data_IF_153709269068
#
_entry.id   IF_153709269068
#
_cell.length_a   1.000
_cell.length_b   1.000
_cell.length_c   1.000
_cell.angle_alpha   90.00
_cell.angle_beta   90.00
_cell.angle_gamma   90.00
#
_symmetry.space_group_name_H-M   'P 1'
#
loop_
_entity.id
_entity.type
_entity.pdbx_description
1 polymer ?
#
# COMPACT_ATOMS: atom_id res chain seq x y z
N UNK A 1 -5.76 38.74 26.26
CA UNK A 1 -5.47 38.21 24.83
C UNK A 1 -4.08 38.22 25.13
N UNK A 2 -3.31 37.89 23.66
CA UNK A 2 -1.70 37.78 23.61
C UNK A 2 -1.95 38.21 21.74
N UNK A 3 -0.80 38.14 21.69
CA UNK A 3 -0.31 37.96 19.82
C UNK A 3 0.84 36.82 19.94
N UNK A 4 0.53 35.94 18.80
CA UNK A 4 1.52 35.06 18.93
C UNK A 4 2.20 35.28 17.18
N UNK A 5 3.36 35.25 17.22
CA UNK A 5 4.07 35.57 16.11
C UNK A 5 4.39 34.02 15.76
N UNK A 6 4.48 33.40 15.22
CA UNK A 6 5.16 32.57 14.55
C UNK A 6 5.78 31.98 13.13
N UNK A 7 7.23 31.51 13.36
CA UNK A 7 8.33 31.48 11.88
C UNK A 7 7.69 30.20 11.79
N UNK A 8 7.59 29.45 10.62
CA UNK A 8 7.53 28.27 10.14
C UNK A 8 8.13 27.78 9.25
N UNK A 9 8.94 26.78 9.44
CA UNK A 9 10.33 25.78 8.08
C UNK A 9 9.28 25.09 7.82
N UNK A 10 10.12 24.24 6.45
CA UNK A 10 10.04 23.00 6.29
C UNK A 10 9.26 22.86 4.71
N UNK A 11 8.37 21.60 4.32
CA UNK A 11 7.60 21.42 3.26
C UNK A 11 6.27 22.21 3.69
N UNK A 12 6.43 24.11 3.57
CA UNK A 12 5.00 24.60 4.03
C UNK A 12 4.60 25.36 2.81
N UNK A 13 4.93 25.77 1.90
CA UNK A 13 5.01 26.58 0.94
C UNK A 13 3.99 25.55 -0.62
N UNK A 14 3.25 26.42 -1.25
CA UNK A 14 2.90 25.60 -2.07
C UNK A 14 1.96 24.21 -2.04
N UNK A 15 1.79 23.79 -1.00
CA UNK A 15 0.98 22.49 -0.35
C UNK A 15 -0.27 23.01 0.33
N UNK A 16 -0.70 23.85 0.22
CA UNK A 16 -2.25 24.27 0.97
C UNK A 16 -1.87 24.36 2.39
N UNK A 17 -0.70 24.48 3.20
CA UNK A 17 -0.61 25.13 4.52
C UNK A 17 -1.45 26.24 5.10
N UNK A 18 -1.06 27.25 4.50
CA UNK A 18 -1.67 28.75 4.61
C UNK A 18 -3.60 28.62 4.93
N UNK A 19 -4.03 27.92 3.91
CA UNK A 19 -5.48 27.48 3.74
C UNK A 19 -5.85 26.53 4.87
N UNK A 20 -4.81 25.67 5.31
CA UNK A 20 -5.28 24.66 7.11
C UNK A 20 -5.02 25.66 8.40
N UNK A 21 -4.17 26.32 8.07
CA UNK A 21 -3.43 27.51 8.98
C UNK A 21 -5.20 28.43 9.24
N UNK A 22 -5.70 28.86 7.98
CA UNK A 22 -6.92 29.80 8.19
C UNK A 22 -7.79 29.37 8.84
N UNK A 23 -8.38 28.20 8.15
CA UNK A 23 -9.20 27.33 8.81
C UNK A 23 -9.33 27.24 10.30
N UNK A 24 -8.47 26.57 10.98
CA UNK A 24 -7.59 26.31 12.33
C UNK A 24 -7.73 27.56 13.16
N UNK A 25 -7.65 28.73 12.43
CA UNK A 25 -7.50 30.10 13.22
C UNK A 25 -8.92 30.58 13.52
N UNK A 26 -9.70 30.27 12.23
CA UNK A 26 -11.47 30.62 12.40
C UNK A 26 -12.01 29.69 13.26
N UNK A 27 -11.56 28.58 13.15
CA UNK A 27 -12.34 27.55 14.48
C UNK A 27 -12.47 28.31 16.23
N UNK A 28 -10.96 28.83 15.75
CA UNK A 28 -10.54 29.45 17.37
C UNK A 28 -10.93 30.86 17.75
N UNK A 29 -11.80 31.47 16.51
CA UNK A 29 -12.06 32.35 16.49
C UNK A 29 -10.67 33.80 16.91
N UNK A 30 -10.00 33.21 16.17
CA UNK A 30 -8.75 33.82 16.43
C UNK A 30 -8.17 35.22 15.07
N UNK A 31 -7.74 36.15 15.36
CA UNK A 31 -7.56 37.38 14.57
C UNK A 31 -6.16 37.34 13.96
N UNK A 32 -5.76 37.85 12.65
CA UNK A 32 -4.34 37.64 12.49
C UNK A 32 -4.12 37.88 10.72
N UNK A 33 -3.39 37.16 10.67
CA UNK A 33 -2.79 36.87 8.84
C UNK A 33 -1.99 35.67 8.84
N UNK A 34 -1.75 35.04 7.93
CA UNK A 34 -0.71 34.24 7.62
C UNK A 34 0.11 34.57 6.08
N UNK A 35 1.27 34.54 5.69
CA UNK A 35 1.52 34.92 4.25
C UNK A 35 3.19 34.24 4.33
N UNK A 36 3.41 34.14 3.44
CA UNK A 36 4.60 33.03 2.35
C UNK A 36 5.91 34.30 2.63
N UNK A 37 6.85 33.68 3.07
CA UNK A 37 7.84 34.57 3.09
C UNK A 37 9.04 34.20 1.99
N UNK A 38 9.86 35.09 1.24
CA UNK A 38 10.65 35.04 0.13
C UNK A 38 11.68 33.96 0.30
N UNK A 39 12.06 33.75 1.55
CA UNK A 39 13.16 32.92 1.91
C UNK A 39 12.36 31.27 1.94
N UNK A 40 11.02 31.03 1.72
CA UNK A 40 10.41 29.52 1.65
C UNK A 40 9.75 29.43 3.12
N UNK A 41 9.90 30.08 3.98
CA UNK A 41 8.83 30.34 5.11
C UNK A 41 7.64 30.64 5.04
N UNK A 42 6.71 30.73 6.49
CA UNK A 42 5.46 30.53 6.81
C UNK A 42 5.91 31.51 7.92
N UNK A 43 5.05 33.40 7.54
CA UNK A 43 4.39 33.92 8.84
C UNK A 43 3.21 34.10 9.20
N UNK A 44 2.95 33.29 10.17
CA UNK A 44 1.73 33.28 11.40
C UNK A 44 2.10 34.04 12.24
N UNK A 45 0.66 35.54 12.15
CA UNK A 45 0.44 36.53 13.19
C UNK A 45 -1.07 35.91 13.89
N UNK A 46 -1.32 35.86 15.16
CA UNK A 46 -2.74 35.15 15.36
C UNK A 46 -2.62 35.95 17.01
N UNK A 47 -3.55 36.48 17.04
CA UNK A 47 -4.23 36.94 18.13
C UNK A 47 -5.65 36.57 18.59
N UNK A 48 -5.19 36.71 20.35
CA UNK A 48 -6.58 35.89 20.91
C UNK A 48 -6.49 35.73 22.17
N UNK A 49 -7.03 34.79 22.84
CA UNK A 49 -6.89 34.41 24.07
C UNK A 49 -5.64 33.19 24.43
N UNK A 50 -4.73 33.38 25.69
CA UNK A 50 -3.47 32.42 25.30
C UNK A 50 -4.06 30.95 25.44
N UNK A 51 -5.05 30.41 26.20
CA UNK A 51 -5.54 29.09 25.53
C UNK A 51 -5.69 28.89 24.40
N UNK A 52 -6.25 29.73 23.43
CA UNK A 52 -6.33 29.40 22.15
C UNK A 52 -5.42 29.53 21.16
N UNK A 53 -4.45 30.13 21.62
CA UNK A 53 -3.23 30.85 21.41
C UNK A 53 -1.90 29.45 20.97
N UNK A 54 -1.99 29.17 22.39
CA UNK A 54 -1.88 27.68 22.76
C UNK A 54 -1.72 26.42 22.05
N UNK A 55 -2.88 26.42 21.79
CA UNK A 55 -3.68 25.47 21.10
C UNK A 55 -3.47 25.54 19.47
N UNK A 56 -3.63 26.90 19.12
CA UNK A 56 -3.04 26.78 17.53
C UNK A 56 -1.94 27.04 17.61
N UNK A 57 -0.76 27.11 18.10
CA UNK A 57 -0.05 27.36 18.12
C UNK A 57 1.28 25.44 17.91
N UNK A 58 -0.10 24.54 18.77
CA UNK A 58 0.48 22.82 18.39
C UNK A 58 -0.42 22.89 17.28
N UNK A 59 -1.35 23.08 16.57
CA UNK A 59 -2.40 22.64 16.16
C UNK A 59 -1.52 23.23 14.43
N UNK A 60 -0.98 24.09 14.77
CA UNK A 60 -0.35 24.36 12.79
C UNK A 60 1.52 23.29 12.70
N UNK A 61 1.52 23.18 13.67
CA UNK A 61 2.53 21.72 13.70
C UNK A 61 2.04 20.47 13.14
N UNK A 62 1.56 20.44 11.65
CA UNK A 62 0.99 19.70 10.99
C UNK A 62 1.88 18.54 9.86
N UNK A 63 1.78 17.34 10.12
CA UNK A 63 2.39 16.53 9.14
C UNK A 63 1.34 15.55 9.20
N UNK A 64 1.30 15.84 7.10
CA UNK A 64 0.51 14.81 6.47
C UNK A 64 1.54 14.95 5.09
N UNK A 65 1.13 13.96 3.61
CA UNK A 65 1.93 13.69 2.77
C UNK A 65 2.09 14.67 1.84
N UNK A 66 1.72 15.94 2.22
CA UNK A 66 2.37 17.28 1.33
C UNK A 66 3.14 18.44 2.39
N UNK A 67 2.27 18.39 3.72
CA UNK A 67 2.67 19.03 4.74
C UNK A 67 3.52 18.72 5.22
N UNK A 68 5.05 19.27 6.06
CA UNK A 68 5.81 18.47 6.78
C UNK A 68 6.31 20.07 7.17
N UNK A 69 6.09 20.31 8.35
CA UNK A 69 6.83 21.01 9.26
C UNK A 69 8.32 20.26 9.85
N UNK A 70 9.25 21.12 9.93
CA UNK A 70 10.22 21.31 10.92
C UNK A 70 10.45 21.54 11.72
N UNK A 71 10.24 23.00 12.26
CA UNK A 71 10.47 23.97 13.44
C UNK A 71 9.47 24.68 12.95
N UNK A 72 8.96 25.61 14.36
CA UNK A 72 7.90 26.77 14.66
C UNK A 72 8.85 27.52 15.70
N UNK A 73 9.16 28.64 15.45
CA UNK A 73 10.05 29.93 15.68
C UNK A 73 8.98 30.37 16.64
N UNK A 74 8.12 30.45 17.41
CA UNK A 74 6.94 31.07 18.28
C UNK A 74 7.13 31.97 19.38
N UNK A 75 6.84 33.23 19.19
CA UNK A 75 7.22 34.21 19.94
C UNK A 75 5.56 34.82 21.02
N UNK A 76 5.34 34.60 21.95
CA UNK A 76 4.08 35.49 22.43
C UNK A 76 4.19 37.39 22.96
N UNK A 77 3.40 37.83 22.44
CA UNK A 77 3.67 39.75 22.77
C UNK A 77 2.62 40.16 22.86
N UNK A 78 2.24 41.17 23.27
CA UNK A 78 0.91 41.52 24.11
C UNK A 78 0.44 42.16 22.12
N UNK A 79 -1.07 42.53 22.47
CA UNK A 79 -1.50 42.61 20.97
C UNK A 79 -1.96 43.91 20.68
N UNK A 80 -1.80 44.05 19.03
CA UNK A 80 -2.06 45.15 18.19
C UNK A 80 -3.47 45.37 18.26
N UNK A 81 -4.07 44.98 18.26
CA UNK A 81 -5.69 44.53 17.89
C UNK A 81 -5.92 45.43 16.65
N UNK A 82 -4.80 44.73 15.62
CA UNK A 82 -5.31 45.37 14.34
C UNK A 82 -5.64 44.88 13.07
N UNK A 83 -6.56 43.81 13.86
CA UNK A 83 -7.37 42.76 12.63
C UNK A 83 -8.70 42.67 12.90
N UNK A 84 -9.99 42.82 12.66
CA UNK A 84 -11.00 42.06 12.92
C UNK A 84 -11.42 40.51 12.57
N UNK A 85 -10.43 40.15 11.53
CA UNK A 85 -10.80 38.37 11.24
C UNK A 85 -9.20 38.05 11.30
N UNK A 86 -9.21 36.82 10.38
CA UNK A 86 -8.11 35.93 10.03
C UNK A 86 -7.77 35.68 8.54
N UNK A 87 -6.59 36.52 7.95
CA UNK A 87 -6.71 36.52 6.71
C UNK A 87 -5.82 35.64 6.22
N UNK A 88 -5.61 35.19 4.96
CA UNK A 88 -4.60 35.05 4.01
C UNK A 88 -3.98 35.90 3.01
N UNK A 89 -2.79 36.28 3.65
CA UNK A 89 -1.96 37.70 3.09
C UNK A 89 -1.35 36.44 1.49
N UNK A 90 -1.87 36.85 0.10
CA UNK A 90 -1.31 37.02 -1.26
C UNK A 90 -0.13 37.93 -1.42
N UNK A 91 1.21 37.53 -1.87
CA UNK A 91 2.58 38.27 -2.55
C UNK A 91 2.03 38.95 -3.81
N UNK A 92 2.70 39.82 -4.49
CA UNK A 92 2.06 40.32 -5.53
C UNK A 92 3.09 39.50 -6.70
N UNK A 93 3.75 38.39 -6.73
CA UNK A 93 3.75 37.73 -7.47
C UNK A 93 3.31 35.94 -6.92
N UNK A 94 2.21 36.23 -6.20
CA UNK A 94 1.32 34.81 -6.05
C UNK A 94 0.18 34.68 -6.03
N UNK A 95 0.25 34.43 -7.80
CA UNK A 95 -0.71 33.96 -8.80
C UNK A 95 -1.49 32.46 -8.02
N UNK A 96 -2.46 32.74 -7.00
CA UNK A 96 -1.67 31.45 -5.52
C UNK A 96 -3.56 30.94 -4.94
N UNK A 97 -4.54 31.54 -5.76
CA UNK A 97 -5.72 31.42 -5.64
C UNK A 97 -5.94 29.46 -6.57
N UNK A 98 -5.59 29.24 -7.55
CA UNK A 98 -5.58 27.85 -7.87
C UNK A 98 -4.89 27.04 -7.86
N UNK A 99 -3.68 27.06 -7.20
CA UNK A 99 -2.55 26.22 -7.12
C UNK A 99 -2.66 25.53 -5.70
N UNK A 100 -2.78 26.69 -5.05
CA UNK A 100 -3.37 26.01 -3.32
C UNK A 100 -4.45 24.93 -3.51
N UNK A 101 -5.78 25.24 -4.39
CA UNK A 101 -6.85 24.14 -4.95
C UNK A 101 -6.63 22.75 -5.33
N UNK A 102 -5.45 22.70 -6.35
CA UNK A 102 -5.09 22.25 -6.95
C UNK A 102 -4.03 20.54 -5.93
N UNK A 103 -3.01 21.08 -4.72
CA UNK A 103 -2.87 20.79 -3.97
C UNK A 103 -3.48 19.80 -2.88
N UNK A 104 -4.94 20.53 -2.79
CA UNK A 104 -6.29 19.52 -2.23
C UNK A 104 -6.60 18.87 -3.05
N UNK A 105 -6.84 18.72 -4.54
CA UNK A 105 -7.32 17.67 -5.10
C UNK A 105 -6.42 16.48 -5.49
N UNK A 106 -4.80 17.11 -5.34
CA UNK A 106 -3.61 16.01 -5.47
C UNK A 106 -3.67 15.36 -4.41
N UNK A 107 -4.13 16.11 -3.28
CA UNK A 107 -3.96 15.01 -1.89
C UNK A 107 -5.08 13.68 -1.95
N UNK A 108 -6.41 14.50 -2.39
CA UNK A 108 -7.64 13.79 -2.16
C UNK A 108 -6.86 12.27 -3.49
N UNK A 109 -6.51 12.68 -4.41
CA UNK A 109 -6.08 12.13 -5.37
C UNK A 109 -4.86 10.66 -5.09
N UNK A 110 -4.16 11.03 -4.33
CA UNK A 110 -2.98 10.22 -3.52
C UNK A 110 -3.76 9.45 -2.41
N UNK A 111 -4.57 9.83 -1.49
CA UNK A 111 -5.40 9.09 -0.61
C UNK A 111 -5.92 7.81 -0.87
N UNK A 112 -6.65 8.80 -2.19
CA UNK A 112 -7.73 7.23 -3.00
C UNK A 112 -7.09 6.76 -3.59
N UNK A 113 -5.84 6.26 -4.26
CA UNK A 113 -5.24 5.78 -4.49
C UNK A 113 -4.26 4.81 -4.06
N UNK A 114 -3.41 5.81 -2.71
CA UNK A 114 -3.23 4.45 -1.72
C UNK A 114 -4.10 3.45 -1.09
N UNK A 115 -5.07 3.89 -1.22
CA UNK A 115 -6.02 3.30 -0.57
C UNK A 115 -6.75 2.07 -1.11
N UNK A 116 -6.78 2.21 -2.71
CA UNK A 116 -7.01 1.33 -3.61
C UNK A 116 -5.99 0.62 -4.32
N UNK A 117 -4.81 0.10 -3.61
CA UNK A 117 -3.50 -0.07 -3.64
C UNK A 117 -3.45 -1.03 -2.77
N UNK A 118 -4.02 -0.43 -1.58
CA UNK A 118 -3.78 -1.23 -0.22
C UNK A 118 -5.03 -2.34 -0.29
N UNK A 119 -6.06 -2.15 -0.64
CA UNK A 119 -7.37 -3.09 -1.57
C UNK A 119 -6.52 -4.21 -2.19
N UNK A 120 -6.20 -3.46 -3.51
CA UNK A 120 -5.04 -4.52 -4.65
C UNK A 120 -4.41 -5.38 -3.75
N UNK A 121 -3.64 -5.24 -2.83
CA UNK A 121 -2.50 -5.49 -2.60
C UNK A 121 -3.24 -6.94 -1.63
N UNK A 122 -4.30 -6.59 -0.78
CA UNK A 122 -4.63 -7.34 -0.05
C UNK A 122 -5.38 -8.87 -1.05
N UNK A 123 -6.15 -8.42 -1.93
CA UNK A 123 -6.60 -9.40 -3.04
C UNK A 123 -5.50 -10.29 -4.02
N UNK A 124 -4.11 -9.47 -4.13
CA UNK A 124 -3.00 -10.00 -4.45
C UNK A 124 -2.35 -11.45 -3.31
N UNK A 125 -2.33 -11.46 -2.20
CA UNK A 125 -2.15 -12.31 -1.23
C UNK A 125 -3.06 -13.21 -0.62
N UNK A 126 -4.69 -13.24 -1.30
CA UNK A 126 -5.42 -14.05 -1.56
C UNK A 126 -5.12 -14.93 -2.85
N UNK A 127 -4.81 -14.28 -3.84
CA UNK A 127 -4.52 -15.07 -5.23
C UNK A 127 -2.59 -16.25 -4.49
N UNK A 128 -2.38 -15.73 -4.57
CA UNK A 128 -1.17 -16.03 -3.82
C UNK A 128 -1.54 -17.48 -2.77
N UNK A 129 -1.94 -17.12 -1.97
CA UNK A 129 -2.22 -18.53 -0.72
C UNK A 129 -3.03 -19.35 -1.80
N UNK A 130 -3.66 -19.24 -2.83
CA UNK A 130 -4.51 -19.75 -3.96
C UNK A 130 -3.81 -20.67 -5.03
N UNK A 131 -2.41 -19.77 -4.95
CA UNK A 131 -1.55 -20.50 -5.79
C UNK A 131 -0.75 -21.21 -5.48
N UNK A 132 -0.40 -21.49 -3.85
CA UNK A 132 0.36 -22.40 -3.38
C UNK A 132 -0.72 -23.49 -2.44
N UNK A 133 -1.68 -23.25 -2.48
CA UNK A 133 -2.52 -24.53 -2.45
C UNK A 133 -3.20 -25.22 -3.82
N UNK A 134 -2.78 -24.93 -5.00
CA UNK A 134 -2.90 -25.24 -6.48
C UNK A 134 -1.57 -26.43 -6.46
N UNK A 135 -0.20 -25.28 -6.14
CA UNK A 135 0.67 -26.05 -6.22
C UNK A 135 0.63 -27.10 -5.62
N UNK A 136 0.57 -27.63 -3.94
CA UNK A 136 0.91 -28.42 -3.28
C UNK A 136 -0.50 -29.68 -3.42
N UNK A 137 -1.26 -29.35 -4.41
CA UNK A 137 -2.27 -30.41 -4.98
C UNK A 137 -1.88 -31.03 -6.23
N UNK A 138 -0.96 -30.04 -6.88
CA UNK A 138 -0.63 -30.57 -8.31
C UNK A 138 0.73 -31.37 -7.36
N UNK A 139 1.63 -31.06 -6.76
CA UNK A 139 2.85 -32.01 -5.97
C UNK A 139 2.19 -33.63 -5.68
N UNK A 140 1.13 -33.47 -5.19
CA UNK A 140 0.10 -34.82 -4.64
C UNK A 140 -0.34 -35.50 -6.20
N UNK A 141 -0.82 -34.87 -6.84
CA UNK A 141 -1.00 -35.74 -8.48
C UNK A 141 0.37 -36.24 -9.06
N UNK A 142 1.36 -35.68 -9.16
CA UNK A 142 2.38 -36.15 -10.07
C UNK A 142 3.12 -36.96 -8.53
N UNK A 143 3.13 -37.14 -7.52
CA UNK A 143 3.39 -38.39 -6.84
C UNK A 143 2.34 -39.63 -6.55
N UNK A 144 1.18 -38.96 -7.29
CA UNK A 144 0.03 -40.49 -7.90
C UNK A 144 0.49 -41.09 -8.48
N UNK A 145 0.99 -39.81 -9.72
CA UNK A 145 0.83 -40.43 -11.15
C UNK A 145 2.52 -41.62 -11.40
N UNK A 146 3.38 -41.25 -10.45
CA UNK A 146 4.83 -41.77 -9.98
C UNK A 146 4.55 -43.18 -9.64
N UNK A 147 3.35 -43.48 -8.55
CA UNK A 147 3.32 -44.64 -8.08
C UNK A 147 2.35 -45.45 -9.34
N UNK A 148 1.75 -45.14 -9.87
CA UNK A 148 0.71 -45.91 -11.21
C UNK A 148 1.80 -45.97 -12.53
N UNK A 149 3.04 -45.31 -12.63
CA UNK A 149 3.74 -45.67 -13.79
C UNK A 149 4.91 -46.82 -12.78
N UNK A 150 4.94 -47.39 -11.85
CA UNK A 150 5.70 -48.25 -10.90
C UNK A 150 4.79 -49.18 -11.18
N UNK A 151 3.22 -49.19 -10.93
CA UNK A 151 2.57 -50.21 -10.84
C UNK A 151 2.82 -50.55 -12.28
N UNK A 152 2.06 -49.88 -13.00
CA UNK A 152 2.12 -50.37 -14.48
C UNK A 152 3.50 -51.58 -15.02
N UNK A 153 4.28 -50.77 -14.72
CA UNK A 153 5.88 -51.54 -14.65
C UNK A 153 5.94 -53.08 -14.46
N UNK A 154 4.83 -52.76 -12.92
CA UNK A 154 5.09 -54.56 -12.44
C UNK A 154 4.22 -54.89 -12.48
N UNK A 155 2.98 -54.46 -13.86
CA UNK A 155 2.08 -55.13 -14.29
C UNK A 155 2.39 -55.45 -15.63
N UNK A 156 3.08 -54.99 -15.80
CA UNK A 156 3.63 -55.05 -17.74
C UNK A 156 4.81 -56.23 -17.33
N UNK A 157 5.56 -56.48 -16.42
CA UNK A 157 6.39 -57.61 -16.04
C UNK A 157 6.03 -58.89 -15.62
N UNK A 158 4.88 -58.90 -14.86
CA UNK A 158 3.75 -59.94 -14.85
C UNK A 158 3.55 -60.65 -15.66
N UNK A 159 2.66 -59.87 -16.86
CA UNK A 159 2.28 -59.84 -17.95
C UNK A 159 3.71 -60.70 -18.91
N UNK A 160 4.41 -60.17 -18.92
CA UNK A 160 5.74 -60.97 -19.95
C UNK A 160 5.66 -62.30 -19.01
N UNK A 161 6.21 -62.27 -17.74
CA UNK A 161 6.44 -63.32 -17.05
C UNK A 161 5.59 -64.75 -17.49
N UNK A 162 4.18 -64.37 -17.74
CA UNK A 162 2.83 -65.38 -17.52
C UNK A 162 3.09 -65.69 -19.14
N UNK A 163 3.24 -65.14 -19.93
CA UNK A 163 3.48 -65.13 -21.40
C UNK A 163 4.20 -65.98 -21.55
N UNK A 164 5.60 -66.22 -20.87
CA UNK A 164 6.54 -66.83 -21.45
C UNK A 164 6.03 -68.46 -20.81
N UNK A 165 5.49 -68.48 -19.50
CA UNK A 165 5.22 -69.33 -18.95
C UNK A 165 4.42 -70.48 -19.79
N UNK A 166 3.07 -70.18 -20.35
CA UNK A 166 2.36 -70.36 -21.24
C UNK A 166 3.06 -70.87 -22.42
N UNK A 167 4.12 -69.88 -23.47
CA UNK A 167 4.89 -70.13 -24.13
C UNK A 167 5.18 -71.64 -24.38
N UNK A 168 6.28 -71.70 -22.92
CA UNK A 168 6.91 -73.00 -22.78
C UNK A 168 6.09 -74.36 -22.14
N UNK A 169 4.84 -74.42 -21.83
CA UNK A 169 3.82 -75.04 -21.71
C UNK A 169 3.27 -75.97 -23.18
N UNK A 170 2.95 -74.74 -23.72
CA UNK A 170 2.27 -74.76 -25.11
C UNK A 170 3.61 -75.82 -26.13
N UNK A 171 5.01 -75.54 -25.78
CA UNK A 171 6.10 -76.47 -26.47
C UNK A 171 5.94 -77.81 -26.30
N UNK A 172 6.34 -77.38 -24.41
CA UNK A 172 6.04 -78.96 -24.11
C UNK A 172 5.09 -80.27 -24.54
N UNK A 173 3.88 -79.84 -24.42
CA UNK A 173 2.79 -80.91 -24.78
C UNK A 173 3.34 -80.64 -26.32
N UNK A 174 3.30 -79.85 -26.96
CA UNK A 174 3.69 -80.22 -28.88
C UNK A 174 5.03 -80.93 -28.83
N UNK A 175 5.92 -80.92 -27.73
CA UNK A 175 6.93 -82.28 -27.95
C UNK A 175 6.50 -83.56 -27.55
N UNK A 176 5.60 -83.11 -26.43
CA UNK A 176 5.07 -84.67 -26.26
C UNK A 176 3.95 -85.60 -27.18
N UNK A 177 2.94 -84.73 -27.77
CA UNK A 177 2.26 -85.06 -28.70
C UNK A 177 3.07 -85.94 -30.08
N UNK A 178 4.32 -84.94 -30.44
CA UNK A 178 5.38 -85.04 -31.33
C UNK A 178 5.89 -86.97 -30.69
N UNK A 179 6.20 -87.19 -30.02
CA UNK A 179 6.71 -88.09 -28.81
C UNK A 179 6.20 -89.43 -29.24
N UNK A 180 5.00 -89.10 -28.76
CA UNK A 180 3.64 -90.43 -28.91
C UNK A 180 3.62 -90.89 -30.17
N UNK A 181 3.68 -89.57 -31.41
CA UNK A 181 3.55 -90.05 -33.11
C UNK A 181 4.29 -91.28 -32.99
N UNK A 182 5.66 -90.57 -32.66
CA UNK A 182 6.67 -91.33 -33.30
C UNK A 182 6.80 -92.81 -32.46
N UNK A 183 6.28 -93.28 -31.75
CA UNK A 183 6.43 -94.30 -30.57
C UNK A 183 4.82 -95.62 -30.95
N UNK A 184 4.12 -95.22 -32.18
CA UNK A 184 3.25 -96.19 -32.92
C UNK A 184 3.96 -96.48 -34.38
#
# INVERSE_FOLDING_TARGET
MLRLTALVTGRVQHVGYRSRVVTMARTLDLKGFVRNLPDGRVLVVAEGDESDLKRFCKAINMQDPLIKVEDILAQFTEPKGAWDGFYKIAGERETDSRLDTAAVFLKELIVVVKDGFKETNSRLSSVDAKLGSIDSKLGTVVTKLDRIAVAQEMIAYKIDEARKEIVSEVKGLRCDLFGRMRST
#
